data_IF_253699390552
#
_entry.id   IF_253699390552
#
_cell.length_a   1.000
_cell.length_b   1.000
_cell.length_c   1.000
_cell.angle_alpha   90.00
_cell.angle_beta   90.00
_cell.angle_gamma   90.00
#
_symmetry.space_group_name_H-M   'P 1'
#
loop_
_entity.id
_entity.type
_entity.pdbx_description
1 polymer ?
#
# COMPACT_ATOMS: atom_id res chain seq x y z
N UNK A 1 -8.42 5.67 16.96
CA UNK A 1 -7.29 5.87 15.85
C UNK A 1 -6.61 5.14 15.46
N UNK A 2 -5.71 5.48 13.98
CA UNK A 2 -5.51 4.57 12.50
C UNK A 2 -4.02 4.37 13.04
N UNK A 3 -3.49 3.62 12.59
CA UNK A 3 -2.14 3.05 12.80
C UNK A 3 -2.09 2.11 11.59
N UNK A 4 -0.61 2.27 11.01
CA UNK A 4 0.10 0.91 9.91
C UNK A 4 1.37 0.66 10.67
N UNK A 5 1.94 -0.39 11.21
CA UNK A 5 3.14 -0.56 11.58
C UNK A 5 3.62 -2.10 11.13
N UNK A 6 4.59 -2.02 10.95
CA UNK A 6 5.38 -3.03 10.91
C UNK A 6 5.52 -4.07 12.18
N UNK A 7 4.83 -5.52 12.64
CA UNK A 7 5.10 -6.17 13.38
C UNK A 7 6.06 -6.75 13.11
N UNK A 8 7.58 -6.86 13.81
CA UNK A 8 8.84 -8.00 13.74
C UNK A 8 8.84 -8.72 14.93
N UNK A 9 7.55 -10.07 14.46
CA UNK A 9 7.64 -11.31 15.44
C UNK A 9 8.50 -11.98 14.90
N UNK A 10 8.58 -13.41 15.51
CA UNK A 10 9.39 -14.65 15.14
C UNK A 10 8.86 -14.88 13.48
N UNK A 11 9.74 -14.68 12.85
CA UNK A 11 8.99 -15.50 11.64
C UNK A 11 7.91 -14.69 11.16
N UNK A 12 7.64 -13.73 9.38
CA UNK A 12 8.94 -13.13 8.73
C UNK A 12 7.43 -12.06 9.26
N UNK A 13 8.38 -10.71 8.91
CA UNK A 13 7.56 -9.25 9.07
C UNK A 13 6.03 -8.95 8.34
N UNK A 14 5.17 -8.93 8.95
CA UNK A 14 4.01 -8.48 8.79
C UNK A 14 3.28 -7.32 8.81
N UNK A 15 2.70 -6.89 8.02
CA UNK A 15 2.40 -5.44 7.73
C UNK A 15 0.79 -5.58 8.38
N UNK A 16 1.04 -4.55 9.85
CA UNK A 16 -0.58 -4.56 10.02
C UNK A 16 -1.34 -3.41 10.10
N UNK A 17 -2.40 -3.20 10.13
CA UNK A 17 -3.30 -2.20 10.85
C UNK A 17 -3.81 -2.42 11.76
N UNK A 18 -3.87 -1.10 13.13
CA UNK A 18 -4.18 -1.11 13.89
C UNK A 18 -5.28 -0.04 14.31
N UNK A 19 -6.30 -0.80 14.65
CA UNK A 19 -7.62 0.71 15.26
C UNK A 19 -7.88 0.10 16.56
N UNK A 20 -7.73 1.60 17.49
CA UNK A 20 -8.03 0.85 18.41
C UNK A 20 -8.68 2.94 19.40
N UNK A 21 -8.69 2.46 20.13
CA UNK A 21 -9.58 3.31 21.23
C UNK A 21 -9.57 3.53 23.03
N UNK A 22 -8.66 4.50 23.36
CA UNK A 22 -8.38 4.50 24.88
C UNK A 22 -10.06 3.90 25.45
N UNK A 23 -9.61 3.76 26.20
CA UNK A 23 -11.21 2.95 27.31
C UNK A 23 -10.87 3.87 29.04
N UNK A 24 -11.60 4.79 29.34
CA UNK A 24 -10.96 4.72 30.86
C UNK A 24 -12.20 3.93 32.28
N UNK A 25 -11.92 2.60 32.46
CA UNK A 25 -12.45 2.08 33.57
C UNK A 25 -11.95 1.96 34.69
N UNK A 26 -13.06 3.14 35.91
CA UNK A 26 -12.33 3.66 36.81
C UNK A 26 -11.20 4.63 36.71
N UNK A 27 -10.12 4.33 37.46
CA UNK A 27 -8.93 4.89 37.67
C UNK A 27 -7.79 3.93 36.82
N UNK A 28 -8.35 2.96 35.71
CA UNK A 28 -7.20 2.47 34.36
C UNK A 28 -7.77 3.37 33.68
N UNK A 29 -6.30 3.44 32.87
CA UNK A 29 -6.63 3.68 31.36
C UNK A 29 -6.66 2.54 30.40
N UNK A 30 -7.53 2.09 29.70
CA UNK A 30 -7.22 0.73 28.59
C UNK A 30 -6.98 1.35 27.37
N UNK A 31 -6.85 0.02 26.88
CA UNK A 31 -6.68 0.50 25.05
C UNK A 31 -7.48 -0.56 24.50
N UNK A 32 -8.70 -0.78 24.05
CA UNK A 32 -9.26 -1.53 22.57
C UNK A 32 -8.53 -1.47 21.34
N UNK A 33 -7.94 -2.61 21.07
CA UNK A 33 -7.50 -2.83 19.99
C UNK A 33 -7.57 -3.79 18.94
N UNK A 34 -8.22 -3.48 17.78
CA UNK A 34 -7.96 -4.16 16.82
C UNK A 34 -6.76 -4.58 16.04
N UNK A 35 -5.81 -5.18 15.63
CA UNK A 35 -5.46 -5.62 14.66
C UNK A 35 -5.51 -6.69 13.58
N UNK A 36 -4.74 -6.21 12.38
CA UNK A 36 -5.62 -6.48 11.02
C UNK A 36 -4.09 -7.08 10.18
N UNK A 37 -4.05 -8.02 10.16
CA UNK A 37 -2.99 -8.33 8.82
C UNK A 37 -3.27 -7.87 7.45
N UNK A 38 -2.41 -7.28 6.95
CA UNK A 38 -3.10 -6.48 5.48
C UNK A 38 -1.74 -6.29 4.63
N UNK A 39 -0.98 -7.56 4.64
CA UNK A 39 0.59 -8.03 4.25
C UNK A 39 0.06 -8.27 2.99
N UNK A 40 -1.04 -8.85 3.03
CA UNK A 40 -1.57 -9.38 1.30
C UNK A 40 -2.02 -8.35 0.01
N UNK A 41 -3.26 -7.05 1.24
CA UNK A 41 -3.74 -5.98 0.60
C UNK A 41 -2.18 -5.13 -0.15
N UNK A 42 -1.20 -5.13 0.89
CA UNK A 42 -0.06 -4.27 0.67
C UNK A 42 0.45 -5.06 -0.45
N UNK A 43 0.93 -6.50 -0.66
CA UNK A 43 1.20 -7.26 -1.94
C UNK A 43 0.58 -6.46 -3.40
N UNK A 44 -0.82 -6.80 -3.10
CA UNK A 44 -1.32 -6.11 -4.36
C UNK A 44 -1.37 -5.16 -4.59
N UNK A 45 -1.25 -3.96 -3.57
CA UNK A 45 -1.14 -2.59 -4.15
C UNK A 45 0.05 -2.05 -4.95
N UNK A 46 1.28 -3.36 -4.47
CA UNK A 46 2.90 -3.53 -5.31
C UNK A 46 2.43 -4.05 -6.16
N UNK A 47 2.16 -4.68 -6.51
CA UNK A 47 1.72 -5.16 -7.93
C UNK A 47 1.11 -4.56 -8.82
N UNK A 48 0.37 -3.86 -8.59
CA UNK A 48 -1.06 -2.70 -9.14
C UNK A 48 0.05 -1.66 -9.73
N UNK A 49 0.85 -1.34 -9.03
CA UNK A 49 1.77 -0.27 -8.91
C UNK A 49 2.70 -0.12 -10.55
N UNK A 50 3.20 -1.89 -10.22
CA UNK A 50 4.34 -2.41 -10.93
C UNK A 50 3.62 -2.43 -12.64
N UNK A 51 2.51 -2.54 -12.78
CA UNK A 51 1.49 -2.87 -13.83
C UNK A 51 1.38 -1.65 -14.45
N UNK A 52 1.33 -0.44 -13.65
CA UNK A 52 0.30 0.85 -13.90
C UNK A 52 2.12 1.33 -14.56
N UNK A 53 2.87 1.38 -14.05
CA UNK A 53 4.22 1.93 -14.42
C UNK A 53 4.47 1.16 -15.67
N UNK A 54 4.93 -0.18 -15.46
CA UNK A 54 5.07 -0.76 -16.97
C UNK A 54 3.77 -0.45 -18.32
N UNK A 55 2.58 0.14 -17.92
CA UNK A 55 1.82 0.33 -18.91
C UNK A 55 2.18 2.00 -19.33
N UNK A 56 2.55 2.87 -18.22
CA UNK A 56 2.96 4.18 -18.41
C UNK A 56 4.03 4.34 -19.63
N UNK A 57 5.02 3.35 -18.97
CA UNK A 57 6.33 3.46 -20.24
C UNK A 57 5.84 3.28 -21.38
N UNK A 58 5.14 2.08 -21.57
CA UNK A 58 4.67 1.55 -22.91
C UNK A 58 4.20 2.31 -24.07
N UNK A 59 2.54 3.56 -23.13
CA UNK A 59 2.62 4.21 -23.67
C UNK A 59 3.04 5.51 -23.84
N UNK A 60 4.08 5.99 -23.15
CA UNK A 60 5.12 6.82 -23.05
C UNK A 60 5.92 6.66 -25.20
N UNK A 61 6.01 5.42 -24.68
CA UNK A 61 7.18 5.12 -26.10
C UNK A 61 6.38 4.89 -27.29
N UNK A 62 5.42 4.35 -27.44
CA UNK A 62 3.83 4.56 -28.49
C UNK A 62 3.77 6.04 -28.72
N UNK A 63 3.79 6.79 -28.24
CA UNK A 63 3.38 7.89 -28.06
C UNK A 63 4.47 8.89 -28.98
N UNK A 64 5.89 8.67 -28.42
CA UNK A 64 7.34 8.61 -29.05
C UNK A 64 7.06 8.73 -29.91
N UNK A 65 7.10 7.21 -30.83
CA UNK A 65 7.10 6.70 -32.02
C UNK A 65 5.88 7.40 -32.87
N UNK A 66 4.46 7.71 -32.72
CA UNK A 66 3.58 8.16 -33.35
C UNK A 66 4.37 9.27 -33.57
N UNK A 67 4.59 10.33 -32.90
CA UNK A 67 5.13 11.91 -32.93
C UNK A 67 6.31 11.92 -34.05
N UNK A 68 7.27 10.82 -34.18
CA UNK A 68 8.39 10.70 -34.83
C UNK A 68 7.45 10.47 -36.70
N UNK A 69 6.80 9.97 -36.13
CA UNK A 69 6.51 8.98 -37.50
C UNK A 69 5.01 9.92 -38.10
N UNK A 70 4.48 11.05 -37.54
CA UNK A 70 3.72 12.34 -37.75
C UNK A 70 4.05 13.43 -37.78
N UNK A 71 5.39 13.72 -38.27
CA UNK A 71 6.39 14.62 -38.41
C UNK A 71 6.35 14.46 -39.61
N UNK A 72 6.83 13.39 -40.78
CA UNK A 72 6.98 12.62 -42.03
C UNK A 72 6.13 13.40 -43.30
N UNK A 73 5.08 13.56 -43.02
CA UNK A 73 3.61 13.89 -44.14
C UNK A 73 3.30 14.96 -43.89
#
# INVERSE_FOLDING_TARGET
MTFIANFFGKNPSVYVQMEGVAVENGNRKEYLIVIMDISKRKQAEKEKMRLLQTISMEISVTKDIRSVFSKDL
#
